data_IF_067042622327
#
_entry.id   IF_067042622327
#
_cell.length_a   1.000
_cell.length_b   1.000
_cell.length_c   1.000
_cell.angle_alpha   90.00
_cell.angle_beta   90.00
_cell.angle_gamma   90.00
#
_symmetry.space_group_name_H-M   'P 1'
#
loop_
_entity.id
_entity.type
_entity.pdbx_description
1 polymer ?
#
# COMPACT_ATOMS: atom_id res chain seq x y z
N UNK A 1 17.38 37.27 15.99
CA UNK A 1 16.91 36.71 16.97
C UNK A 1 15.63 36.06 16.51
N UNK A 2 15.16 35.60 16.49
CA UNK A 2 13.83 34.52 16.57
C UNK A 2 14.05 32.72 16.54
N UNK A 3 13.45 32.33 17.43
CA UNK A 3 13.71 31.33 17.76
C UNK A 3 12.41 30.70 16.70
N UNK A 4 12.14 30.22 15.98
CA UNK A 4 11.28 29.56 15.04
C UNK A 4 11.10 28.43 16.31
N UNK A 5 9.39 28.57 16.51
CA UNK A 5 8.57 27.56 17.76
C UNK A 5 9.12 26.33 17.11
N UNK A 6 9.91 25.18 17.66
CA UNK A 6 9.39 24.15 17.90
C UNK A 6 7.75 23.63 17.63
N UNK A 7 7.19 23.32 17.04
CA UNK A 7 5.75 23.12 16.73
C UNK A 7 5.71 21.95 17.55
N UNK A 8 4.64 21.99 18.49
CA UNK A 8 4.44 20.49 19.79
C UNK A 8 3.55 19.57 18.50
N UNK A 9 3.88 19.12 17.62
CA UNK A 9 3.50 17.89 16.99
C UNK A 9 3.28 16.44 17.82
N UNK A 10 2.33 16.30 17.99
CA UNK A 10 1.98 14.47 18.97
C UNK A 10 3.02 14.01 18.65
N UNK A 11 3.75 13.19 19.78
CA UNK A 11 4.73 11.98 19.40
C UNK A 11 4.34 10.98 18.72
N UNK A 12 3.20 10.87 18.71
CA UNK A 12 2.47 9.99 17.36
C UNK A 12 2.38 10.36 16.27
N UNK A 13 2.73 11.77 15.72
CA UNK A 13 2.90 12.09 14.48
C UNK A 13 3.68 11.11 13.47
N UNK A 14 3.69 11.17 12.58
CA UNK A 14 4.11 10.27 11.23
C UNK A 14 5.68 11.37 11.34
N UNK A 15 6.80 10.27 11.49
CA UNK A 15 7.92 10.87 10.87
C UNK A 15 8.53 10.32 9.72
N UNK A 16 8.80 11.30 9.25
CA UNK A 16 9.74 11.39 7.47
C UNK A 16 10.85 11.98 7.53
N UNK A 17 11.80 10.93 6.97
CA UNK A 17 13.22 11.48 6.51
C UNK A 17 13.12 11.84 5.07
N UNK A 18 13.61 12.83 4.92
CA UNK A 18 13.92 13.22 4.03
C UNK A 18 15.08 13.57 3.39
N UNK A 19 15.55 12.93 2.25
CA UNK A 19 17.22 12.63 1.73
C UNK A 19 16.85 13.18 0.38
N UNK A 20 17.89 14.68 0.51
CA UNK A 20 18.06 15.25 -0.90
C UNK A 20 19.35 15.95 -0.34
N UNK A 21 20.44 16.48 -1.45
CA UNK A 21 21.59 17.15 -1.81
C UNK A 21 21.50 18.46 -1.22
N UNK A 22 20.30 18.94 -2.65
CA UNK A 22 19.82 20.10 -2.30
C UNK A 22 19.41 21.02 -0.85
N UNK A 23 20.10 22.02 -0.50
CA UNK A 23 19.47 21.98 1.08
C UNK A 23 18.56 22.95 0.51
N UNK A 24 18.28 24.00 0.03
CA UNK A 24 17.17 24.41 -0.19
C UNK A 24 15.75 23.87 -0.30
N UNK A 25 15.76 23.01 -1.20
CA UNK A 25 15.04 21.72 -1.15
C UNK A 25 14.64 21.12 -0.09
N UNK A 26 15.43 20.61 0.70
CA UNK A 26 15.55 19.79 2.08
C UNK A 26 14.59 20.72 2.76
N UNK A 27 15.39 22.13 3.21
CA UNK A 27 14.89 23.01 4.25
C UNK A 27 12.99 23.56 3.76
N UNK A 28 12.95 23.76 2.36
CA UNK A 28 11.56 23.64 2.07
C UNK A 28 10.48 22.75 2.60
N UNK A 29 11.30 21.63 2.32
CA UNK A 29 10.22 20.32 2.02
C UNK A 29 9.87 20.11 3.86
N UNK A 30 10.94 20.30 4.36
CA UNK A 30 11.06 20.41 5.90
C UNK A 30 10.31 20.96 6.40
N UNK A 31 9.92 22.44 6.55
CA UNK A 31 8.96 23.24 6.95
C UNK A 31 7.42 22.71 6.33
N UNK A 32 7.62 22.51 4.81
CA UNK A 32 5.97 22.68 4.63
C UNK A 32 5.81 21.11 5.15
N UNK A 33 6.21 20.02 5.06
CA UNK A 33 5.22 18.45 5.88
C UNK A 33 5.32 19.05 7.08
N UNK A 34 6.14 19.66 8.26
CA UNK A 34 5.95 20.17 9.26
C UNK A 34 4.59 20.89 9.36
N UNK A 35 4.40 21.68 8.62
CA UNK A 35 3.18 22.71 8.81
C UNK A 35 1.61 21.49 8.26
N UNK A 36 1.88 20.49 7.60
CA UNK A 36 1.34 19.68 7.45
C UNK A 36 0.96 18.47 8.69
N UNK A 37 1.88 18.51 9.42
CA UNK A 37 2.05 17.34 10.86
C UNK A 37 2.21 16.41 10.91
N UNK A 38 3.56 16.27 9.89
CA UNK A 38 4.88 15.55 9.86
C UNK A 38 6.19 16.05 10.72
N UNK A 39 6.59 15.06 11.49
CA UNK A 39 7.97 15.19 12.45
C UNK A 39 8.74 15.11 10.69
N UNK A 40 9.88 15.61 11.27
CA UNK A 40 10.57 15.76 9.64
C UNK A 40 12.36 15.61 10.37
N UNK A 41 13.01 14.54 9.99
CA UNK A 41 14.36 14.73 9.85
C UNK A 41 14.71 14.54 8.45
N UNK A 42 15.98 15.51 8.39
CA UNK A 42 16.70 15.84 6.78
C UNK A 42 17.84 15.06 6.67
N UNK A 43 18.48 14.73 5.98
CA UNK A 43 20.05 14.28 5.68
C UNK A 43 19.77 14.81 4.06
N UNK A 44 21.46 14.89 4.33
CA UNK A 44 21.89 15.52 3.04
C UNK A 44 22.94 14.45 2.00
N UNK A 45 22.65 13.25 2.47
CA UNK A 45 23.22 12.40 1.97
C UNK A 45 22.58 11.00 2.24
N UNK A 46 23.16 9.60 1.35
CA UNK A 46 22.91 8.51 2.40
C UNK A 46 23.53 8.09 3.30
N UNK A 47 24.68 8.32 3.06
CA UNK A 47 25.59 7.81 4.90
C UNK A 47 24.75 9.08 5.94
N UNK A 48 24.49 10.39 5.80
CA UNK A 48 23.89 10.65 7.15
C UNK A 48 22.50 9.93 7.04
N UNK A 49 21.67 9.38 6.08
CA UNK A 49 20.14 9.36 6.14
C UNK A 49 20.25 8.11 7.27
N UNK A 50 21.58 6.80 6.87
CA UNK A 50 21.47 5.88 7.41
C UNK A 50 22.19 6.15 8.84
N UNK A 51 22.80 7.16 9.40
CA UNK A 51 23.38 7.54 10.77
C UNK A 51 21.93 7.85 11.52
N UNK A 52 21.11 9.07 11.21
CA UNK A 52 19.36 9.04 11.22
C UNK A 52 19.11 7.46 11.60
N UNK A 53 18.58 6.84 10.90
CA UNK A 53 18.03 5.58 10.50
C UNK A 53 18.56 4.67 12.13
N UNK A 54 19.90 4.79 12.40
CA UNK A 54 20.34 4.08 13.91
C UNK A 54 19.48 4.39 14.88
N UNK A 55 19.22 5.70 15.12
CA UNK A 55 19.05 6.19 15.80
C UNK A 55 17.03 6.31 16.14
N UNK A 56 16.51 6.52 15.09
CA UNK A 56 15.11 7.08 14.96
C UNK A 56 14.27 6.16 13.94
N UNK A 57 13.29 5.71 14.51
CA UNK A 57 12.54 4.59 13.45
C UNK A 57 11.50 6.11 12.83
N UNK A 58 11.74 5.65 11.62
CA UNK A 58 10.69 6.65 10.44
C UNK A 58 9.54 5.88 9.62
N UNK A 59 8.46 6.54 9.64
CA UNK A 59 7.14 6.50 9.19
C UNK A 59 7.51 5.85 7.59
N UNK A 60 7.97 6.98 6.72
CA UNK A 60 8.37 7.44 5.94
C UNK A 60 9.82 7.61 5.05
N UNK A 61 10.31 7.61 4.11
CA UNK A 61 11.34 8.07 3.76
C UNK A 61 11.14 8.43 2.31
N UNK A 62 11.38 10.24 1.88
CA UNK A 62 11.33 10.69 0.63
C UNK A 62 12.97 10.95 0.19
N UNK A 63 13.10 10.28 -1.08
CA UNK A 63 14.44 10.16 -1.28
C UNK A 63 14.88 10.69 -2.97
N UNK A 64 15.69 11.61 -2.86
CA UNK A 64 16.27 12.01 -4.24
C UNK A 64 16.69 10.77 -5.08
N UNK A 65 16.72 10.65 -6.46
CA UNK A 65 17.49 9.65 -6.92
C UNK A 65 19.23 10.41 -7.17
N UNK A 66 19.27 11.59 -7.18
CA UNK A 66 19.96 12.36 -7.90
C UNK A 66 21.24 12.80 -7.07
N UNK A 67 22.12 12.10 -5.90
CA UNK A 67 22.79 12.29 -4.93
C UNK A 67 23.98 12.68 -5.34
N UNK A 68 25.00 13.14 -4.88
CA UNK A 68 26.48 13.26 -5.06
C UNK A 68 26.98 12.01 -4.49
N UNK A 69 28.01 11.22 -5.04
CA UNK A 69 28.43 9.64 -4.02
C UNK A 69 27.68 8.42 -4.43
N UNK A 70 26.73 8.42 -3.56
CA UNK A 70 25.85 6.96 -3.40
C UNK A 70 24.41 7.56 -3.78
N UNK A 71 24.24 6.96 -5.05
CA UNK A 71 22.68 7.78 -5.64
C UNK A 71 21.62 7.00 -4.88
N UNK A 72 20.11 7.66 -4.94
CA UNK A 72 19.35 7.34 -4.03
C UNK A 72 18.80 5.74 -4.38
N UNK A 73 18.79 5.26 -5.81
CA UNK A 73 18.26 3.63 -5.77
C UNK A 73 19.26 2.84 -5.64
N UNK A 74 21.04 2.72 -5.03
CA UNK A 74 21.44 2.22 -4.24
C UNK A 74 21.67 2.30 -2.95
N UNK A 75 20.90 3.63 -2.52
CA UNK A 75 20.73 3.53 -1.03
C UNK A 75 19.56 2.99 -0.91
N UNK A 76 18.40 2.92 -1.76
CA UNK A 76 16.74 2.33 -1.28
C UNK A 76 17.19 0.55 -1.44
N UNK A 77 18.18 0.28 -2.58
CA UNK A 77 18.74 -1.09 -2.58
C UNK A 77 18.92 -1.53 -0.81
N UNK A 78 19.69 -0.86 -0.38
CA UNK A 78 20.41 -1.16 0.93
C UNK A 78 19.36 -1.06 1.81
N UNK A 79 18.87 -0.14 2.11
CA UNK A 79 17.64 -0.01 3.12
C UNK A 79 16.43 -0.83 2.51
N UNK A 80 16.08 -1.81 1.94
CA UNK A 80 15.51 -2.84 1.31
C UNK A 80 15.54 -4.16 2.20
N UNK A 81 17.23 -4.32 2.18
CA UNK A 81 18.07 -5.38 2.52
C UNK A 81 17.42 -5.86 4.00
N UNK A 82 17.02 -4.52 5.05
CA UNK A 82 17.25 -4.52 6.47
C UNK A 82 15.57 -3.57 6.84
N UNK A 83 15.14 -2.76 6.01
CA UNK A 83 14.14 -2.53 6.22
C UNK A 83 12.72 -2.03 5.32
N UNK A 84 11.61 -1.83 5.66
CA UNK A 84 10.37 -2.16 4.92
C UNK A 84 10.01 -0.63 4.73
N UNK A 85 10.62 0.39 5.63
CA UNK A 85 10.23 1.69 5.68
C UNK A 85 9.28 2.24 4.30
N UNK A 86 8.48 2.48 4.02
CA UNK A 86 8.09 3.28 2.37
C UNK A 86 8.73 4.24 2.52
N UNK A 87 9.43 4.43 1.03
CA UNK A 87 10.12 5.24 0.05
C UNK A 87 8.83 5.54 -1.31
N UNK A 88 9.27 7.13 -0.67
CA UNK A 88 8.55 8.14 -2.15
C UNK A 88 10.20 8.36 -2.40
N UNK A 89 10.23 7.95 -3.83
CA UNK A 89 11.35 8.91 -4.99
C UNK A 89 11.02 9.57 -5.57
N UNK A 90 12.08 10.44 -5.08
CA UNK A 90 12.29 11.92 -6.23
C UNK A 90 12.76 11.49 -7.21
N UNK A 91 12.27 12.07 -9.11
CA UNK A 91 13.45 11.82 -9.61
C UNK A 91 13.47 13.13 -10.87
N UNK A 92 14.21 13.39 -11.73
CA UNK A 92 14.62 14.18 -12.75
C UNK A 92 13.50 13.54 -13.54
N UNK A 93 12.42 14.99 -13.93
CA UNK A 93 11.19 13.40 -15.47
C UNK A 93 11.92 13.13 -16.49
N UNK A 94 13.17 12.76 -16.50
CA UNK A 94 13.94 12.93 -18.02
C UNK A 94 14.23 11.43 -18.94
N UNK A 95 13.97 10.63 -17.58
CA UNK A 95 14.30 8.70 -17.91
C UNK A 95 13.49 7.97 -17.39
N UNK A 96 12.68 7.39 -18.72
CA UNK A 96 11.55 6.31 -18.46
C UNK A 96 12.16 5.23 -17.43
N UNK A 97 13.92 4.67 -18.17
CA UNK A 97 14.33 3.86 -17.41
C UNK A 97 14.73 4.05 -15.81
N UNK A 98 14.42 5.19 -14.88
CA UNK A 98 14.54 5.53 -14.04
C UNK A 98 13.11 5.10 -13.17
N UNK A 99 12.23 4.76 -13.82
CA UNK A 99 10.85 4.64 -13.54
C UNK A 99 10.85 2.77 -13.32
N UNK A 100 11.45 2.06 -14.27
CA UNK A 100 11.55 0.57 -14.32
C UNK A 100 12.67 0.29 -13.35
N UNK A 101 13.48 0.83 -12.92
CA UNK A 101 14.38 0.99 -12.07
C UNK A 101 13.84 0.66 -10.72
N UNK A 102 13.13 1.35 -10.74
CA UNK A 102 13.11 1.88 -9.17
C UNK A 102 11.83 1.28 -8.97
N UNK A 103 10.81 0.51 -9.63
CA UNK A 103 9.93 -0.64 -9.74
C UNK A 103 10.78 -2.16 -9.37
N UNK A 104 11.61 -2.39 -9.68
CA UNK A 104 12.69 -3.49 -9.30
C UNK A 104 13.27 -3.28 -8.22
N UNK A 105 13.68 -1.97 -7.77
CA UNK A 105 14.29 -1.65 -6.06
C UNK A 105 13.25 -2.10 -5.16
N UNK A 106 11.86 -1.60 -5.90
CA UNK A 106 10.68 -1.74 -4.66
C UNK A 106 10.67 -0.70 -3.85
N UNK A 107 11.01 0.76 -4.65
CA UNK A 107 10.03 2.29 -3.94
C UNK A 107 8.70 1.39 -3.94
N UNK A 108 8.14 2.45 -3.26
CA UNK A 108 6.45 2.61 -2.62
C UNK A 108 5.79 3.53 -4.13
N UNK A 109 6.35 4.63 -4.25
CA UNK A 109 6.36 5.88 -5.36
C UNK A 109 7.22 6.39 -5.76
N UNK A 110 6.34 7.46 -7.28
CA UNK A 110 7.26 8.25 -7.55
C UNK A 110 7.51 9.33 -7.54
N UNK A 111 7.37 10.51 -7.59
CA UNK A 111 7.09 12.18 -7.79
C UNK A 111 8.30 12.64 -8.72
N UNK A 112 7.90 13.38 -10.10
CA UNK A 112 9.22 13.88 -11.16
C UNK A 112 9.30 14.58 -10.40
N UNK A 113 10.41 15.58 -10.64
CA UNK A 113 10.62 16.85 -10.50
C UNK A 113 10.18 17.63 -11.70
N UNK A 114 9.82 19.03 -11.45
CA UNK A 114 9.39 20.00 -10.17
C UNK A 114 7.89 19.57 -10.10
N UNK A 115 7.57 19.23 -9.02
CA UNK A 115 6.40 18.70 -8.67
C UNK A 115 5.73 19.96 -7.56
N UNK A 116 4.27 19.53 -7.23
CA UNK A 116 3.40 20.62 -6.52
C UNK A 116 3.74 19.94 -4.61
N UNK A 117 4.09 20.61 -3.76
CA UNK A 117 4.30 20.25 -2.64
C UNK A 117 3.14 19.41 -1.98
N UNK A 118 1.55 19.53 -2.62
CA UNK A 118 0.69 19.32 -2.35
C UNK A 118 0.32 17.77 -2.73
N UNK A 119 0.91 17.45 -3.62
CA UNK A 119 0.99 16.33 -4.82
C UNK A 119 1.73 15.65 -3.49
N UNK A 120 3.22 15.78 -3.38
CA UNK A 120 4.23 15.26 -2.81
C UNK A 120 3.45 14.37 -1.23
N UNK A 121 2.89 15.22 -0.23
CA UNK A 121 2.04 15.12 1.23
C UNK A 121 0.95 14.53 0.39
N UNK A 122 0.19 14.18 -0.45
CA UNK A 122 -0.67 13.22 -1.13
C UNK A 122 -0.03 11.81 -1.24
N UNK A 123 1.03 11.53 -2.02
CA UNK A 123 1.57 10.14 -2.20
C UNK A 123 2.13 9.66 -0.82
N UNK A 124 2.75 10.78 0.07
CA UNK A 124 3.16 10.76 1.36
C UNK A 124 2.08 10.12 1.91
N UNK A 125 1.04 10.14 2.51
CA UNK A 125 0.34 9.95 3.14
C UNK A 125 -0.64 8.68 2.82
N UNK A 126 -0.25 8.52 1.06
CA UNK A 126 -1.08 7.30 0.68
C UNK A 126 0.14 5.97 0.99
N UNK A 127 1.30 6.44 0.79
CA UNK A 127 2.42 5.03 0.90
C UNK A 127 2.28 5.15 2.61
N UNK A 128 2.19 5.74 3.54
CA UNK A 128 2.14 5.84 4.69
C UNK A 128 0.92 4.60 5.27
N UNK A 129 -0.34 5.15 4.95
CA UNK A 129 -1.43 4.26 5.28
C UNK A 129 -1.30 3.21 5.22
N UNK A 130 -0.81 2.79 3.64
CA UNK A 130 -0.24 1.38 3.04
C UNK A 130 0.65 0.32 3.86
N UNK A 131 1.38 1.20 4.88
CA UNK A 131 2.12 0.42 5.61
C UNK A 131 1.83 0.11 6.84
N UNK A 132 0.74 1.40 7.35
CA UNK A 132 0.60 1.47 8.89
C UNK A 132 -0.69 0.60 8.99
N UNK A 133 -1.82 0.69 7.62
CA UNK A 133 -2.38 -1.01 7.94
C UNK A 133 -1.74 -2.21 8.42
N UNK A 134 -1.61 -2.46 9.13
CA UNK A 134 -1.25 -3.31 9.93
C UNK A 134 -0.39 -5.00 9.14
N UNK A 135 0.92 -4.96 8.84
CA UNK A 135 1.82 -5.64 8.42
C UNK A 135 1.66 -6.69 9.46
N UNK A 136 1.09 -6.66 10.55
CA UNK A 136 0.78 -7.32 11.21
C UNK A 136 -0.34 -8.08 10.92
N UNK A 137 -0.21 -9.14 9.87
CA UNK A 137 0.04 -10.27 9.19
C UNK A 137 0.21 -10.42 8.08
N UNK A 138 1.30 -11.03 8.15
CA UNK A 138 1.50 -11.85 7.36
C UNK A 138 0.38 -12.30 6.21
N UNK A 139 0.31 -11.64 4.87
CA UNK A 139 -0.62 -11.88 4.13
C UNK A 139 -1.66 -11.56 4.74
N UNK A 140 -2.94 -10.41 4.83
CA UNK A 140 -3.97 -11.29 5.69
C UNK A 140 -5.07 -12.09 4.57
N UNK A 141 -5.20 -13.37 4.84
CA UNK A 141 -5.58 -14.28 4.42
C UNK A 141 -6.54 -14.10 5.47
N UNK A 142 -7.86 -14.08 4.75
CA UNK A 142 -9.16 -14.06 5.43
C UNK A 142 -9.46 -15.58 5.32
N UNK A 143 -9.57 -15.98 6.38
CA UNK A 143 -9.97 -17.28 6.56
C UNK A 143 -11.45 -17.88 6.76
N UNK A 144 -12.06 -18.62 5.91
CA UNK A 144 -13.21 -19.14 6.20
C UNK A 144 -13.50 -21.03 5.70
N UNK A 145 -13.56 -21.35 7.22
CA UNK A 145 -13.82 -23.28 6.92
C UNK A 145 -12.08 -23.71 6.49
N UNK A 146 -11.44 -24.38 5.68
CA UNK A 146 -10.50 -24.87 5.62
C UNK A 146 -10.29 -24.00 4.46
N UNK A 147 -10.51 -22.91 4.05
CA UNK A 147 -9.77 -21.88 3.27
C UNK A 147 -8.99 -20.72 3.84
N UNK A 148 -8.04 -20.01 2.99
CA UNK A 148 -7.46 -18.92 2.78
C UNK A 148 -7.20 -18.24 1.84
N UNK A 149 -7.68 -17.07 1.91
CA UNK A 149 -7.50 -16.70 0.57
C UNK A 149 -6.71 -15.26 1.24
N UNK A 150 -5.30 -14.80 0.31
CA UNK A 150 -4.65 -14.18 0.41
C UNK A 150 -4.91 -12.86 -0.25
N UNK A 151 -5.09 -11.73 0.25
CA UNK A 151 -5.34 -11.10 -0.75
C UNK A 151 -4.68 -10.05 -1.71
N UNK A 152 -3.16 -9.92 -0.91
CA UNK A 152 -2.20 -9.19 -1.33
C UNK A 152 -1.56 -9.68 -2.50
N UNK A 153 -1.82 -11.34 -2.68
CA UNK A 153 -1.54 -12.14 -3.91
C UNK A 153 -2.22 -12.51 -4.61
N UNK A 154 -4.00 -12.82 -4.28
CA UNK A 154 -5.20 -13.19 -4.73
C UNK A 154 -5.05 -14.21 -4.82
N UNK A 155 -4.69 -15.15 -4.26
CA UNK A 155 -4.38 -16.62 -3.51
C UNK A 155 -5.50 -17.38 -3.18
N UNK A 156 -6.36 -18.47 -3.50
CA UNK A 156 -7.00 -19.10 -2.46
C UNK A 156 -6.39 -20.60 -2.53
N UNK A 157 -6.09 -20.82 -1.44
CA UNK A 157 -5.62 -22.22 -0.57
C UNK A 157 -7.26 -23.20 0.26
N UNK A 158 -7.00 -23.98 0.22
CA UNK A 158 -7.54 -24.74 0.57
C UNK A 158 -6.03 -25.63 1.39
N UNK A 159 -5.94 -25.96 3.01
CA UNK A 159 -5.01 -26.25 3.93
C UNK A 159 -3.68 -25.79 3.07
N UNK A 160 -2.80 -26.78 2.78
CA UNK A 160 -1.68 -26.24 1.83
C UNK A 160 -1.80 -26.36 0.20
N UNK A 161 -2.85 -26.71 -0.08
CA UNK A 161 -3.66 -26.82 -1.82
C UNK A 161 -3.74 -25.44 -2.35
N UNK A 162 -3.08 -25.08 -3.77
CA UNK A 162 -3.45 -23.62 -4.36
C UNK A 162 -4.49 -24.50 -5.13
N UNK A 163 -5.45 -23.65 -4.75
CA UNK A 163 -7.48 -23.63 -5.73
C UNK A 163 -6.44 -22.74 -6.86
N UNK A 164 -7.22 -23.09 -8.14
CA UNK A 164 -6.96 -21.91 -9.37
C UNK A 164 -8.23 -21.42 -9.32
N UNK A 165 -7.83 -20.04 -9.16
CA UNK A 165 -9.47 -19.14 -9.44
C UNK A 165 -9.11 -18.53 -10.53
N UNK A 166 -9.84 -18.05 -11.49
CA UNK A 166 -10.13 -17.28 -12.22
C UNK A 166 -9.75 -15.49 -11.94
N UNK A 167 -8.96 -14.73 -12.97
CA UNK A 167 -9.35 -13.20 -12.50
C UNK A 167 -10.36 -12.56 -12.31
N UNK A 168 -11.71 -12.47 -12.22
CA UNK A 168 -12.76 -12.15 -11.93
C UNK A 168 -13.35 -12.51 -10.90
N UNK A 169 -13.07 -14.34 -10.54
CA UNK A 169 -13.04 -14.82 -9.35
C UNK A 169 -12.35 -14.02 -8.25
N UNK A 170 -11.45 -13.63 -8.75
CA UNK A 170 -9.90 -13.42 -7.80
C UNK A 170 -10.79 -12.06 -7.33
N UNK A 171 -11.02 -11.44 -8.42
CA UNK A 171 -11.61 -9.96 -7.82
C UNK A 171 -12.67 -9.56 -6.73
N UNK A 172 -13.96 -10.74 -7.05
CA UNK A 172 -14.69 -11.09 -6.18
C UNK A 172 -14.51 -11.57 -5.08
N UNK A 173 -13.74 -12.30 -4.88
CA UNK A 173 -13.27 -12.76 -3.65
C UNK A 173 -12.35 -11.85 -2.63
N UNK A 174 -11.60 -10.72 -3.51
CA UNK A 174 -11.07 -9.78 -2.98
C UNK A 174 -11.67 -8.66 -2.24
N UNK A 175 -13.02 -8.36 -2.93
CA UNK A 175 -14.20 -7.35 -2.55
C UNK A 175 -14.79 -7.92 -1.30
N UNK A 176 -15.13 -9.06 -1.46
CA UNK A 176 -15.60 -9.48 -0.27
C UNK A 176 -14.97 -10.57 0.67
N UNK A 177 -13.45 -10.32 1.13
CA UNK A 177 -12.91 -10.89 2.03
C UNK A 177 -12.31 -9.43 2.53
N UNK A 178 -12.29 -8.63 1.93
CA UNK A 178 -11.76 -6.73 1.95
C UNK A 178 -13.10 -6.45 2.75
N UNK A 179 -14.24 -6.69 2.89
CA UNK A 179 -15.52 -6.59 3.30
C UNK A 179 -15.33 -7.19 4.94
N UNK A 180 -14.68 -8.23 4.78
CA UNK A 180 -14.16 -8.94 6.57
C UNK A 180 -15.66 -9.25 7.27
N UNK A 181 -16.84 -9.75 6.03
CA UNK A 181 -17.96 -10.44 6.72
C UNK A 181 -19.09 -9.70 6.86
N UNK A 182 -19.35 -8.48 6.13
CA UNK A 182 -20.18 -7.18 5.90
C UNK A 182 -21.08 -7.89 4.49
N UNK A 183 -21.80 -7.14 4.00
CA UNK A 183 -23.06 -7.65 3.27
C UNK A 183 -22.37 -6.88 1.84
N UNK A 184 -22.19 -6.80 0.48
CA UNK A 184 -21.34 -6.46 -0.49
C UNK A 184 -22.91 -6.91 -1.32
N UNK A 185 -22.86 -5.49 -1.58
CA UNK A 185 -23.69 -5.00 -3.06
C UNK A 185 -23.30 -5.62 -4.58
N UNK A 186 -24.23 -6.17 -5.24
CA UNK A 186 -24.14 -7.10 -6.24
C UNK A 186 -23.56 -5.70 -7.33
N UNK A 187 -23.81 -4.53 -6.87
CA UNK A 187 -23.41 -3.43 -7.94
C UNK A 187 -21.96 -3.34 -7.76
N UNK A 188 -21.53 -2.93 -6.56
CA UNK A 188 -20.11 -3.37 -6.06
C UNK A 188 -19.47 -4.83 -6.43
N UNK A 189 -19.95 -5.91 -6.44
CA UNK A 189 -19.20 -6.88 -6.80
C UNK A 189 -18.99 -6.85 -8.88
N UNK A 190 -20.23 -6.19 -8.99
CA UNK A 190 -20.52 -5.94 -10.37
C UNK A 190 -19.25 -5.64 -11.18
N UNK A 191 -18.68 -4.31 -10.50
CA UNK A 191 -17.70 -2.92 -10.92
C UNK A 191 -18.22 -2.33 -12.05
N UNK A 192 -17.79 -1.37 -13.09
CA UNK A 192 -18.07 -0.58 -14.15
C UNK A 192 -18.98 -1.45 -15.09
N UNK A 193 -20.21 -1.63 -15.54
CA UNK A 193 -20.52 -2.01 -16.64
C UNK A 193 -22.33 -2.09 -16.22
N UNK A 194 -22.66 -2.11 -15.65
CA UNK A 194 -24.52 -1.58 -15.37
C UNK A 194 -24.83 -3.27 -15.24
N UNK A 195 -26.05 -3.36 -15.45
CA UNK A 195 -26.84 -4.45 -15.59
C UNK A 195 -26.46 -5.58 -15.75
N UNK A 196 -25.95 -5.69 -17.06
CA UNK A 196 -25.31 -7.31 -17.72
C UNK A 196 -24.16 -7.51 -17.05
N UNK A 197 -23.22 -6.60 -16.11
CA UNK A 197 -22.22 -7.57 -15.00
C UNK A 197 -22.71 -8.05 -14.14
N UNK A 198 -23.89 -7.66 -13.46
CA UNK A 198 -24.47 -7.87 -12.32
C UNK A 198 -24.85 -9.90 -12.59
N UNK A 199 -25.19 -9.67 -13.79
CA UNK A 199 -25.84 -11.32 -14.28
C UNK A 199 -24.55 -12.28 -14.06
N UNK A 200 -23.46 -11.24 -14.53
CA UNK A 200 -22.17 -12.16 -14.47
C UNK A 200 -21.57 -12.43 -13.47
N UNK A 201 -21.84 -11.71 -12.21
CA UNK A 201 -21.88 -12.04 -10.52
C UNK A 201 -22.19 -13.29 -10.11
N UNK A 202 -23.29 -13.74 -10.45
CA UNK A 202 -24.02 -14.49 -10.22
C UNK A 202 -23.52 -15.70 -10.48
N UNK A 203 -23.35 -16.14 -11.93
CA UNK A 203 -22.60 -17.16 -12.50
C UNK A 203 -20.98 -17.32 -11.59
N UNK A 204 -20.26 -16.24 -11.51
CA UNK A 204 -18.97 -16.49 -10.89
C UNK A 204 -18.75 -16.92 -9.31
N UNK A 205 -19.94 -16.09 -8.53
CA UNK A 205 -20.33 -16.86 -7.59
C UNK A 205 -20.50 -18.10 -7.74
N UNK A 206 -21.51 -18.78 -8.49
CA UNK A 206 -21.92 -19.90 -8.34
C UNK A 206 -20.57 -21.06 -8.47
N UNK A 207 -19.45 -20.25 -9.46
CA UNK A 207 -18.15 -20.97 -9.74
C UNK A 207 -17.01 -21.29 -8.57
N UNK A 208 -17.42 -19.75 -7.79
CA UNK A 208 -16.72 -20.05 -6.21
C UNK A 208 -17.06 -20.87 -5.27
N UNK A 209 -18.37 -21.25 -5.05
CA UNK A 209 -19.13 -22.35 -4.25
C UNK A 209 -18.56 -23.68 -5.07
N UNK A 210 -18.69 -23.74 -6.47
CA UNK A 210 -18.03 -24.91 -6.59
C UNK A 210 -16.63 -25.23 -6.34
N UNK A 211 -16.11 -24.24 -5.79
CA UNK A 211 -14.69 -24.99 -5.06
C UNK A 211 -14.82 -24.73 -3.68
N UNK A 212 -15.84 -24.30 -3.10
CA UNK A 212 -15.22 -23.34 -1.82
C UNK A 212 -16.27 -24.04 -1.04
N UNK A 213 -17.67 -24.40 -1.63
CA UNK A 213 -18.42 -24.92 -0.67
C UNK A 213 -18.70 -26.78 -0.86
N UNK A 214 -19.17 -27.39 0.21
CA UNK A 214 -19.50 -29.05 -0.06
C UNK A 214 -20.67 -29.24 -0.45
N UNK A 215 -21.55 -28.24 -0.36
CA UNK A 215 -22.82 -28.03 -1.33
C UNK A 215 -23.17 -26.51 -1.61
N UNK A 216 -22.82 -26.29 -3.20
CA UNK A 216 -23.05 -25.06 -3.67
C UNK A 216 -24.39 -24.69 -3.35
N UNK A 217 -25.82 -25.49 -3.25
CA UNK A 217 -26.82 -25.20 -3.20
C UNK A 217 -27.14 -24.45 -2.07
N UNK A 218 -26.26 -25.18 -0.61
CA UNK A 218 -26.37 -24.41 0.67
C UNK A 218 -25.31 -23.85 1.33
N UNK A 219 -24.71 -23.09 0.62
CA UNK A 219 -23.54 -22.15 1.32
C UNK A 219 -23.27 -21.81 2.38
N UNK A 220 -22.08 -22.20 2.90
CA UNK A 220 -22.15 -22.02 4.19
C UNK A 220 -21.09 -20.87 4.67
N UNK A 221 -19.94 -20.74 3.41
CA UNK A 221 -18.97 -19.22 3.14
C UNK A 221 -19.58 -18.43 2.25
N UNK A 222 -19.85 -18.60 1.18
CA UNK A 222 -20.45 -17.93 0.19
C UNK A 222 -21.78 -17.68 -0.03
N UNK A 223 -22.38 -16.31 1.27
CA UNK A 223 -23.54 -16.43 1.77
C UNK A 223 -24.48 -15.71 0.49
N UNK A 224 -25.82 -15.78 0.12
CA UNK A 224 -26.96 -15.06 -0.15
C UNK A 224 -27.40 -14.00 0.64
N UNK A 225 -27.27 -13.18 0.40
CA UNK A 225 -28.43 -12.04 1.44
C UNK A 225 -29.14 -11.25 0.50
N UNK A 226 -30.59 -11.86 0.52
CA UNK A 226 -31.90 -11.55 -0.19
C UNK A 226 -32.04 -9.80 -0.18
N UNK A 227 -32.25 -9.31 -1.60
CA UNK A 227 -32.65 -8.12 -1.33
C UNK A 227 -31.07 -6.99 -1.78
N UNK A 228 -30.23 -8.06 -1.38
CA UNK A 228 -28.65 -6.82 -1.14
C UNK A 228 -27.34 -7.42 -2.10
N UNK A 229 -27.44 -8.85 -2.02
CA UNK A 229 -25.79 -9.28 -2.31
C UNK A 229 -25.08 -10.65 -2.04
N UNK A 230 -24.15 -10.54 -1.94
CA UNK A 230 -23.89 -11.50 -1.11
C UNK A 230 -22.70 -11.14 0.09
N UNK A 231 -22.23 -12.56 1.11
CA UNK A 231 -21.74 -11.95 2.22
C UNK A 231 -20.45 -13.30 2.39
N UNK A 232 -18.96 -13.00 1.94
CA UNK A 232 -17.92 -13.86 3.11
C UNK A 232 -18.25 -14.06 4.30
N UNK A 233 -18.89 -15.44 5.14
CA UNK A 233 -18.68 -15.88 6.16
C UNK A 233 -17.10 -15.70 6.46
N UNK A 234 -16.47 -15.22 7.44
CA UNK A 234 -15.03 -15.27 7.95
C UNK A 234 -15.08 -15.84 9.15
N UNK A 235 -13.83 -16.78 9.30
CA UNK A 235 -13.91 -17.02 11.06
C UNK A 235 -13.46 -15.92 12.37
#
# INVERSE_FOLDING_TARGET
>A
MSHAARSDLPDEAPHVLVVDDDRRLRELLARYLTDQGFRVTAAASAAEARARAQSVVFDAMVLDVMMPGENGFDYARSVRETSRVPILMLTARSNPNDRVMGLEIGADDYLPKPFEPRELTLRLNNIIKRSVRPRAASAEAVTFGPFAFRIDRGELRRDDELIRITEREREILTILATAGGANVEREQLAGPGGAAAERTVDVQINRLRRKTEVDPANPVFLQTVRGVGYRLAVD
#
